data_IF_272666677734
#
_entry.id   IF_272666677734
#
_cell.length_a   1.000
_cell.length_b   1.000
_cell.length_c   1.000
_cell.angle_alpha   90.00
_cell.angle_beta   90.00
_cell.angle_gamma   90.00
#
_symmetry.space_group_name_H-M   'P 1'
#
loop_
_entity.id
_entity.type
_entity.pdbx_description
1 polymer ?
#
# COMPACT_ATOMS: atom_id res chain seq x y z
N UNK A 1 -22.99 -22.80 -10.07
CA UNK A 1 -22.03 -21.25 -9.45
C UNK A 1 -23.02 -20.45 -8.96
N UNK A 2 -23.20 -20.16 -8.14
CA UNK A 2 -24.07 -18.72 -7.64
C UNK A 2 -23.35 -17.55 -7.93
N UNK A 3 -23.45 -16.65 -8.61
CA UNK A 3 -23.33 -15.24 -9.41
C UNK A 3 -24.10 -14.52 -7.91
N UNK A 4 -23.58 -14.42 -7.22
CA UNK A 4 -23.99 -12.76 -6.55
C UNK A 4 -24.28 -11.81 -7.64
N UNK A 5 -25.44 -11.34 -7.43
CA UNK A 5 -26.20 -10.06 -8.78
C UNK A 5 -25.62 -9.16 -8.18
N UNK A 6 -25.61 -8.83 -6.96
CA UNK A 6 -25.18 -7.45 -6.01
C UNK A 6 -23.45 -7.01 -5.92
N UNK A 7 -22.68 -8.46 -6.87
CA UNK A 7 -21.33 -7.74 -6.53
C UNK A 7 -20.66 -7.34 -7.82
N UNK A 8 -20.36 -6.15 -7.88
CA UNK A 8 -19.79 -5.35 -9.13
C UNK A 8 -18.64 -6.30 -9.41
N UNK A 9 -18.86 -7.02 -10.93
CA UNK A 9 -18.23 -7.79 -11.36
C UNK A 9 -16.44 -6.68 -11.93
N UNK A 10 -16.86 -5.34 -12.24
CA UNK A 10 -16.43 -4.51 -12.88
C UNK A 10 -16.38 -3.34 -11.88
N UNK A 11 -14.87 -3.11 -11.71
CA UNK A 11 -14.59 -1.96 -10.49
C UNK A 11 -14.37 -1.07 -11.86
N UNK A 12 -15.00 0.53 -11.17
CA UNK A 12 -14.44 1.97 -12.37
C UNK A 12 -12.96 2.00 -11.67
N UNK A 13 -12.12 2.31 -12.46
CA UNK A 13 -10.90 2.96 -12.24
C UNK A 13 -10.88 3.94 -11.22
N UNK A 14 -11.61 4.94 -11.77
CA UNK A 14 -11.93 6.47 -10.99
C UNK A 14 -11.94 6.09 -9.08
N UNK A 15 -12.44 4.93 -8.63
CA UNK A 15 -13.38 5.10 -7.48
C UNK A 15 -11.46 4.17 -6.99
N UNK A 16 -11.27 3.28 -7.65
CA UNK A 16 -9.78 2.70 -7.32
C UNK A 16 -8.53 3.99 -6.99
N UNK A 17 -8.85 4.64 -8.06
CA UNK A 17 -7.75 5.98 -8.28
C UNK A 17 -7.74 7.11 -6.59
N UNK A 18 -9.30 6.62 -5.94
CA UNK A 18 -9.59 7.92 -4.77
C UNK A 18 -8.82 6.95 -3.73
N UNK A 19 -9.13 5.62 -3.42
CA UNK A 19 -8.62 5.11 -2.40
C UNK A 19 -6.85 5.12 -2.35
N UNK A 20 -6.32 4.68 -3.32
CA UNK A 20 -4.97 4.94 -4.09
C UNK A 20 -4.07 5.70 -3.65
N UNK A 21 -4.70 6.94 -4.32
CA UNK A 21 -4.37 8.15 -3.84
C UNK A 21 -4.27 9.01 -2.25
N UNK A 22 -5.74 8.30 -1.66
CA UNK A 22 -5.55 8.12 -0.17
C UNK A 22 -4.43 7.59 0.43
N UNK A 23 -4.04 6.70 0.19
CA UNK A 23 -3.29 5.64 1.12
C UNK A 23 -1.94 6.18 0.60
N UNK A 24 -1.57 6.05 -0.34
CA UNK A 24 -0.08 7.02 -0.99
C UNK A 24 0.27 8.16 -0.11
N UNK A 25 -0.49 9.19 0.24
CA UNK A 25 -0.29 10.50 0.42
C UNK A 25 -0.39 10.65 1.98
N UNK A 26 -1.27 9.86 2.41
CA UNK A 26 -1.98 9.48 3.72
C UNK A 26 -0.97 9.12 4.87
N UNK A 27 0.72 9.52 4.39
CA UNK A 27 1.85 8.82 5.46
C UNK A 27 2.46 9.28 6.71
N UNK A 28 1.94 10.28 6.71
CA UNK A 28 2.39 11.11 8.06
C UNK A 28 1.81 10.72 9.42
N UNK A 29 1.52 9.96 10.49
CA UNK A 29 1.08 9.74 11.39
C UNK A 29 1.40 10.38 12.26
N UNK A 30 0.63 10.89 13.74
CA UNK A 30 0.56 11.49 14.84
C UNK A 30 1.89 10.63 15.32
N UNK A 31 1.89 9.16 15.69
CA UNK A 31 3.31 8.49 16.02
C UNK A 31 4.93 8.54 15.43
N UNK A 32 4.28 8.78 14.27
CA UNK A 32 5.93 9.46 13.34
C UNK A 32 6.58 10.83 14.11
N UNK A 33 5.57 11.74 13.86
CA UNK A 33 5.71 12.93 14.62
C UNK A 33 6.27 13.31 16.15
N UNK A 34 5.77 12.04 16.49
CA UNK A 34 5.77 11.78 18.16
C UNK A 34 7.62 11.37 18.37
N UNK A 35 7.78 10.55 17.45
CA UNK A 35 8.78 9.78 17.11
C UNK A 35 10.20 10.90 16.80
N UNK A 36 9.81 11.83 15.73
CA UNK A 36 10.85 12.80 15.21
C UNK A 36 10.89 13.77 16.00
N UNK A 37 10.01 13.77 17.55
CA UNK A 37 9.89 15.12 18.52
C UNK A 37 9.68 16.16 17.51
N UNK A 38 8.61 15.89 17.03
CA UNK A 38 7.95 17.15 16.24
C UNK A 38 6.69 17.43 16.85
N UNK A 39 6.34 16.53 17.86
CA UNK A 39 5.12 16.60 18.30
C UNK A 39 5.52 15.78 20.37
N UNK A 40 4.91 16.20 21.15
CA UNK A 40 5.18 16.28 22.26
C UNK A 40 4.10 15.97 22.94
N UNK A 41 3.80 15.16 24.03
CA UNK A 41 2.19 14.69 24.58
C UNK A 41 2.93 14.99 26.35
N UNK A 42 1.52 16.34 26.50
CA UNK A 42 2.03 16.91 27.68
C UNK A 42 1.39 16.44 28.85
N UNK A 43 0.45 16.11 28.26
CA UNK A 43 -0.43 15.10 29.28
C UNK A 43 -0.15 13.25 29.74
N UNK A 44 0.87 13.23 29.03
CA UNK A 44 1.36 11.62 29.77
C UNK A 44 2.35 11.16 28.38
N UNK A 45 3.02 9.97 28.00
CA UNK A 45 4.19 10.16 27.71
C UNK A 45 3.31 9.13 26.37
N UNK A 46 3.82 9.70 24.68
CA UNK A 46 3.30 8.66 24.01
C UNK A 46 4.45 7.40 23.76
N UNK A 47 4.34 6.55 23.75
CA UNK A 47 5.17 5.09 23.60
C UNK A 47 6.62 5.44 22.43
N UNK A 48 5.76 6.03 21.49
CA UNK A 48 7.07 6.44 20.27
C UNK A 48 7.61 7.78 20.70
N UNK A 49 7.07 8.26 21.66
CA UNK A 49 8.18 9.49 22.10
C UNK A 49 9.48 8.75 23.29
N UNK A 50 8.95 8.14 23.95
CA UNK A 50 9.88 7.36 24.63
C UNK A 50 10.85 6.08 23.80
N UNK A 51 10.80 5.90 22.73
CA UNK A 51 11.49 4.88 21.92
C UNK A 51 11.25 3.54 22.08
N UNK A 52 9.56 3.26 22.76
CA UNK A 52 9.09 1.95 22.46
C UNK A 52 8.12 1.94 21.20
N UNK A 53 8.96 1.25 19.93
CA UNK A 53 8.77 0.74 18.78
C UNK A 53 8.04 -0.10 18.61
N UNK A 54 6.75 -0.35 17.98
CA UNK A 54 6.47 -1.17 17.37
C UNK A 54 6.92 -2.07 15.81
N UNK A 55 6.47 -3.49 15.51
CA UNK A 55 6.54 -3.68 14.62
C UNK A 55 5.93 -3.15 13.02
N UNK A 56 6.66 -2.11 11.89
CA UNK A 56 6.23 -2.00 10.72
C UNK A 56 5.13 -3.08 10.34
N UNK A 57 4.27 -2.29 9.78
CA UNK A 57 3.15 -3.44 8.83
C UNK A 57 3.59 -3.29 7.20
N UNK A 58 2.62 -4.26 6.64
CA UNK A 58 3.00 -4.33 5.64
C UNK A 58 1.63 -3.63 4.38
N UNK A 59 0.73 -3.14 5.01
CA UNK A 59 -0.56 -2.31 4.63
C UNK A 59 -0.32 -1.86 3.04
N UNK A 60 1.08 -1.25 2.74
CA UNK A 60 1.45 -0.87 1.20
C UNK A 60 1.30 -2.37 0.14
N UNK A 61 1.62 -3.81 0.33
CA UNK A 61 1.03 -4.73 -0.33
C UNK A 61 -0.59 -5.12 0.05
N UNK A 62 -0.82 -4.57 0.73
CA UNK A 62 -2.37 -4.64 0.34
C UNK A 62 -2.95 -3.28 -0.69
N UNK A 63 -2.61 -2.61 -0.43
CA UNK A 63 -3.10 -1.20 -0.89
C UNK A 63 -2.48 -1.62 -2.79
N UNK A 64 -1.42 -2.64 -3.33
CA UNK A 64 -1.06 -2.69 -4.53
C UNK A 64 -1.85 -3.55 -5.52
N UNK A 65 -2.74 -4.66 -4.68
CA UNK A 65 -3.88 -5.07 -5.29
C UNK A 65 -4.79 -3.98 -5.76
N UNK A 66 -5.35 -2.75 -5.12
CA UNK A 66 -6.17 -2.09 -5.72
C UNK A 66 -5.55 -1.50 -6.89
N UNK A 67 -4.01 -1.03 -6.82
CA UNK A 67 -3.38 -0.50 -7.87
C UNK A 67 -3.47 -1.28 -9.18
N UNK A 68 -2.66 -2.49 -9.14
CA UNK A 68 -2.88 -3.69 -10.01
C UNK A 68 -4.79 -4.29 -10.98
N UNK A 69 -5.54 -3.94 -9.76
CA UNK A 69 -6.85 -3.46 -10.23
C UNK A 69 -7.22 -2.76 -11.05
N UNK A 70 -6.61 -1.37 -10.43
CA UNK A 70 -6.85 -0.05 -11.56
C UNK A 70 -5.81 -0.02 -12.89
N UNK A 71 -4.86 -0.45 -12.72
CA UNK A 71 -4.37 -1.24 -14.03
C UNK A 71 -4.95 -1.68 -15.03
N UNK A 72 -5.37 -2.90 -15.11
CA UNK A 72 -6.24 -4.24 -15.35
C UNK A 72 -7.28 -3.74 -15.92
N UNK A 73 -8.71 -2.79 -15.02
CA UNK A 73 -10.16 -2.35 -15.29
C UNK A 73 -9.20 -0.88 -16.61
N UNK A 74 -8.45 -0.46 -16.80
CA UNK A 74 -8.49 0.98 -17.13
C UNK A 74 -7.92 0.60 -18.82
N UNK A 75 -7.58 -0.72 -19.42
CA UNK A 75 -6.90 -0.51 -20.68
C UNK A 75 -5.54 -0.09 -20.50
N UNK A 76 -5.02 -0.62 -21.63
CA UNK A 76 -3.71 -0.09 -22.55
C UNK A 76 -3.81 1.32 -22.95
N UNK A 77 -2.95 2.06 -22.46
CA UNK A 77 -2.77 3.51 -22.66
C UNK A 77 -3.67 4.74 -22.30
N UNK A 78 -4.13 3.89 -21.28
CA UNK A 78 -4.97 4.95 -20.41
C UNK A 78 -4.58 5.69 -19.52
N UNK A 79 -4.62 6.99 -19.22
CA UNK A 79 -3.93 7.81 -17.88
C UNK A 79 -3.93 7.36 -16.36
N UNK A 80 -4.82 6.22 -16.32
CA UNK A 80 -5.07 5.33 -14.97
C UNK A 80 -3.55 4.43 -15.17
N UNK A 81 -3.74 4.13 -16.26
CA UNK A 81 -2.21 2.71 -15.97
C UNK A 81 -1.08 3.72 -16.12
N UNK A 82 -0.97 4.47 -16.40
CA UNK A 82 0.41 5.95 -16.00
C UNK A 82 0.32 5.98 -14.12
N UNK A 83 -0.73 6.43 -13.82
CA UNK A 83 -0.90 6.91 -12.29
C UNK A 83 -0.63 5.32 -11.88
N UNK A 84 -1.20 4.47 -11.97
CA UNK A 84 -0.92 3.08 -11.08
C UNK A 84 0.46 2.22 -11.61
N UNK A 85 1.26 2.91 -12.57
CA UNK A 85 2.64 2.65 -12.17
C UNK A 85 3.38 3.75 -11.76
N UNK A 86 3.17 4.71 -11.36
CA UNK A 86 3.56 5.94 -10.60
C UNK A 86 3.25 5.35 -8.68
N UNK A 87 2.24 4.63 -8.69
CA UNK A 87 1.56 4.63 -7.20
C UNK A 87 2.40 3.41 -7.06
N UNK A 88 2.66 2.50 -7.94
CA UNK A 88 3.10 1.57 -7.67
C UNK A 88 4.30 1.52 -7.74
N UNK A 89 5.25 2.72 -7.91
CA UNK A 89 6.89 2.83 -7.61
C UNK A 89 6.51 3.48 -6.08
N UNK A 90 5.63 4.47 -6.08
CA UNK A 90 5.57 4.97 -4.31
C UNK A 90 5.43 4.07 -2.88
N UNK A 91 4.45 3.21 -3.47
CA UNK A 91 4.13 2.11 -2.17
C UNK A 91 5.79 1.45 -2.21
N UNK A 92 6.22 1.04 -3.53
CA UNK A 92 7.43 0.05 -3.08
C UNK A 92 8.45 0.92 -2.70
N UNK A 93 8.55 2.16 -3.12
CA UNK A 93 9.78 3.26 -2.18
C UNK A 93 9.54 3.25 -1.04
N UNK A 94 8.15 3.52 -0.36
CA UNK A 94 7.99 3.18 0.86
C UNK A 94 8.16 2.06 1.73
N UNK A 95 8.04 0.67 1.34
CA UNK A 95 8.41 -0.33 1.60
C UNK A 95 9.82 -0.23 1.89
N UNK A 96 10.39 -0.13 1.09
CA UNK A 96 12.23 -0.27 0.84
C UNK A 96 12.79 0.75 2.03
N UNK A 97 12.03 2.18 2.09
CA UNK A 97 12.51 2.71 3.31
C UNK A 97 12.15 2.12 4.58
N UNK A 98 11.28 1.41 5.18
CA UNK A 98 10.83 0.64 5.96
C UNK A 98 11.10 -0.45 6.53
N UNK A 99 12.05 -1.14 5.29
CA UNK A 99 11.97 -2.67 5.49
C UNK A 99 13.51 -2.88 4.48
N UNK A 100 13.88 -1.85 3.99
CA UNK A 100 15.21 -2.34 2.93
C UNK A 100 14.64 -3.42 1.85
N UNK A 101 15.59 -4.75 1.67
CA UNK A 101 15.24 -5.13 0.31
C UNK A 101 13.60 -6.14 0.86
N UNK A 102 12.76 -6.31 -0.96
CA UNK A 102 11.71 -6.51 -0.59
C UNK A 102 11.09 -7.24 -2.04
N UNK A 103 10.18 -8.08 -2.10
CA UNK A 103 9.86 -9.23 -2.80
C UNK A 103 9.30 -7.38 -3.97
N UNK A 104 9.69 -7.58 -4.78
CA UNK A 104 9.47 -7.03 -5.95
C UNK A 104 8.59 -7.73 -7.12
N UNK A 105 9.79 -7.89 -7.96
CA UNK A 105 9.12 -8.95 -8.97
C UNK A 105 8.01 -9.78 -8.93
N UNK A 106 8.39 -10.45 -7.60
CA UNK A 106 7.03 -11.59 -7.37
C UNK A 106 5.77 -11.10 -6.25
N UNK A 107 5.47 -9.79 -6.32
CA UNK A 107 4.80 -9.01 -5.52
C UNK A 107 3.37 -9.65 -5.68
N UNK A 108 2.37 -9.89 -4.79
CA UNK A 108 1.50 -10.35 -4.94
C UNK A 108 0.61 -11.73 -5.75
N UNK A 109 2.12 -12.48 -6.31
CA UNK A 109 2.02 -13.55 -6.57
C UNK A 109 1.42 -15.07 -5.86
N UNK A 110 1.89 -14.50 -4.52
CA UNK A 110 1.29 -15.87 -3.37
C UNK A 110 0.02 -16.27 -3.72
N UNK A 111 -1.09 -15.20 -4.04
CA UNK A 111 -2.34 -15.51 -4.46
C UNK A 111 -2.56 -16.30 -5.89
N UNK A 112 -1.78 -16.51 -6.30
CA UNK A 112 -1.86 -17.17 -7.89
C UNK A 112 -0.90 -18.59 -7.26
N UNK A 113 -0.22 -18.74 -6.97
CA UNK A 113 1.15 -19.57 -6.79
C UNK A 113 1.01 -20.41 -5.55
N UNK A 114 0.99 -21.59 -5.18
CA UNK A 114 0.61 -22.45 -4.51
C UNK A 114 1.93 -22.25 -3.76
N UNK A 115 2.83 -22.25 -4.10
CA UNK A 115 4.22 -22.87 -3.43
C UNK A 115 5.46 -21.71 -3.27
N UNK A 116 4.51 -20.33 -3.34
CA UNK A 116 5.15 -19.35 -3.88
C UNK A 116 6.71 -19.08 -2.67
N UNK A 117 7.54 -18.96 -3.04
CA UNK A 117 9.25 -18.34 -2.44
C UNK A 117 9.21 -16.95 -3.24
N UNK A 118 9.32 -15.84 -2.42
CA UNK A 118 9.30 -14.38 -2.83
C UNK A 118 10.83 -14.31 -2.95
N UNK A 119 11.37 -13.63 -4.38
CA UNK A 119 12.92 -13.12 -4.30
C UNK A 119 12.66 -11.79 -3.49
N UNK A 120 13.48 -11.28 -2.61
CA UNK A 120 14.24 -10.14 -2.40
C UNK A 120 15.08 -9.12 -3.27
N UNK A 121 14.40 -8.47 -3.93
CA UNK A 121 15.04 -7.04 -4.79
C UNK A 121 15.89 -6.24 -4.37
#
# INVERSE_FOLDING_TARGET
>A
MNVEPNNATTTNPSLLLTGVAYSAFNQTSSDACHAAKMLILTSGESKYQVYKWTRGDFDYYSNLRDVTKMSEEAGEGSAYQALAHFFRANYFYQLTLDFGSIPYKDALKAATEANYQPTYD
#
